data_IF_016442280341
#
_entry.id   IF_016442280341
#
_cell.length_a   1.000
_cell.length_b   1.000
_cell.length_c   1.000
_cell.angle_alpha   90.00
_cell.angle_beta   90.00
_cell.angle_gamma   90.00
#
_symmetry.space_group_name_H-M   'P 1'
#
loop_
_entity.id
_entity.type
_entity.pdbx_description
1 polymer ?
#
# COMPACT_ATOMS: atom_id res chain seq x y z
N UNK A 1 -0.21 19.14 -6.49
CA UNK A 1 -0.31 18.04 -5.71
C UNK A 1 -0.33 17.02 -6.60
N UNK A 2 1.02 15.52 -6.51
CA UNK A 2 0.38 14.53 -7.50
C UNK A 2 -0.23 13.26 -6.72
N UNK A 3 -1.01 13.12 -6.88
CA UNK A 3 -1.99 12.16 -6.49
C UNK A 3 -1.44 10.63 -6.35
N UNK A 4 -0.73 10.41 -5.78
CA UNK A 4 -0.06 9.06 -6.07
C UNK A 4 -1.18 7.78 -6.21
N UNK A 5 -2.55 8.17 -5.08
CA UNK A 5 -3.42 6.97 -5.46
C UNK A 5 -4.22 7.04 -7.00
N UNK A 6 -4.34 7.81 -7.18
CA UNK A 6 -5.16 7.84 -8.88
C UNK A 6 -4.11 7.38 -9.58
N UNK A 7 -2.88 7.77 -9.35
CA UNK A 7 -1.51 7.22 -10.82
C UNK A 7 -1.18 5.62 -10.32
N UNK A 8 -1.50 5.20 -9.21
CA UNK A 8 -1.82 3.74 -8.84
C UNK A 8 -2.70 2.91 -9.37
N UNK A 9 -3.67 3.45 -9.75
CA UNK A 9 -5.44 2.96 -10.79
C UNK A 9 -5.34 3.68 -11.48
N UNK A 10 -4.30 4.06 -12.79
CA UNK A 10 -4.69 4.66 -13.83
C UNK A 10 -5.02 3.50 -14.84
N UNK A 11 -6.26 3.32 -15.10
CA UNK A 11 -6.70 2.12 -16.15
C UNK A 11 -5.92 2.40 -17.11
N UNK A 12 -5.09 2.88 -17.79
CA UNK A 12 -4.05 3.11 -19.25
C UNK A 12 -2.81 2.46 -18.57
N UNK A 13 -2.57 2.51 -17.59
CA UNK A 13 -1.56 1.39 -16.89
C UNK A 13 -1.90 -0.11 -16.41
N UNK A 14 -2.78 -0.16 -15.33
CA UNK A 14 -3.48 -1.16 -14.70
C UNK A 14 -4.77 -1.19 -15.03
N UNK A 15 -5.06 -2.17 -16.01
CA UNK A 15 -6.07 -3.25 -16.37
C UNK A 15 -6.68 -3.66 -15.25
N UNK A 16 -7.96 -3.25 -14.93
CA UNK A 16 -8.86 -4.00 -13.79
C UNK A 16 -8.52 -3.53 -12.69
N UNK A 17 -7.94 -2.50 -11.91
CA UNK A 17 -8.09 -1.54 -11.14
C UNK A 17 -8.39 -1.65 -9.85
N UNK A 18 -9.61 -2.62 -9.49
CA UNK A 18 -10.20 -2.87 -8.67
C UNK A 18 -9.82 -3.90 -7.80
N UNK A 19 -9.50 -4.80 -8.79
CA UNK A 19 -8.84 -6.74 -8.62
C UNK A 19 -7.59 -6.54 -8.24
N UNK A 20 -7.23 -7.57 -6.86
CA UNK A 20 -5.85 -7.68 -6.36
C UNK A 20 -5.09 -8.70 -7.40
N UNK A 21 -4.13 -8.43 -7.97
CA UNK A 21 -3.21 -9.35 -8.87
C UNK A 21 -1.52 -8.91 -8.01
N UNK A 22 -1.52 -10.13 -7.90
CA UNK A 22 -0.23 -10.18 -6.92
C UNK A 22 0.98 -10.70 -8.40
N UNK A 23 0.36 -11.44 -9.28
CA UNK A 23 1.12 -12.21 -10.24
C UNK A 23 1.86 -10.94 -11.61
N UNK A 24 1.05 -9.82 -11.32
CA UNK A 24 1.04 -8.76 -12.09
C UNK A 24 2.37 -8.30 -12.41
N UNK A 25 3.06 -8.55 -13.67
CA UNK A 25 4.39 -8.31 -14.62
C UNK A 25 4.55 -7.37 -15.51
N UNK A 26 4.92 -6.06 -16.15
CA UNK A 26 5.21 -5.26 -15.06
C UNK A 26 4.34 -5.17 -14.25
N UNK A 27 5.26 -4.32 -12.73
CA UNK A 27 4.17 -3.85 -11.66
C UNK A 27 5.07 -2.22 -11.16
N UNK A 28 4.61 -1.21 -12.75
CA UNK A 28 5.22 0.26 -12.11
C UNK A 28 4.90 0.99 -11.30
N UNK A 29 4.45 0.52 -10.11
CA UNK A 29 3.63 1.26 -8.66
C UNK A 29 4.56 2.49 -8.45
N UNK A 30 4.13 3.63 -8.25
CA UNK A 30 4.48 4.65 -7.87
C UNK A 30 4.44 4.91 -6.57
N UNK A 31 4.00 4.12 -5.06
CA UNK A 31 3.63 4.30 -4.02
C UNK A 31 4.87 4.83 -3.55
N UNK A 32 6.29 4.56 -3.55
CA UNK A 32 7.47 5.02 -3.11
C UNK A 32 7.98 6.39 -3.98
N UNK A 33 7.06 7.09 -4.58
CA UNK A 33 7.55 7.92 -5.43
C UNK A 33 8.56 7.54 -6.59
N UNK A 34 8.82 8.48 -7.47
CA UNK A 34 9.91 8.57 -8.41
C UNK A 34 10.36 9.49 -8.96
N UNK A 35 11.86 9.59 -9.43
CA UNK A 35 12.59 10.27 -9.57
C UNK A 35 13.92 10.97 -8.45
N UNK A 36 14.72 11.91 -8.16
CA UNK A 36 15.33 12.12 -6.91
C UNK A 36 15.14 12.28 -5.94
N UNK A 37 13.89 11.94 -5.66
CA UNK A 37 13.09 12.17 -4.53
C UNK A 37 12.33 10.61 -3.96
N UNK A 38 12.49 9.85 -4.93
CA UNK A 38 12.38 8.47 -4.45
C UNK A 38 12.16 7.91 -2.86
N UNK A 39 11.65 7.16 -2.12
CA UNK A 39 11.65 7.48 -0.99
C UNK A 39 12.51 6.37 -0.94
N UNK A 40 13.84 7.26 -0.25
CA UNK A 40 15.47 6.46 0.29
C UNK A 40 15.09 4.97 1.40
N UNK A 41 13.80 4.90 1.94
CA UNK A 41 13.74 3.87 2.46
C UNK A 41 12.87 2.69 1.78
N UNK A 42 12.27 2.62 0.61
CA UNK A 42 11.78 2.01 0.16
C UNK A 42 12.03 0.25 0.25
N UNK A 43 13.56 0.16 0.52
CA UNK A 43 13.87 -1.25 0.14
C UNK A 43 14.13 -2.06 1.91
N UNK A 44 13.96 -1.14 2.81
CA UNK A 44 14.50 -1.03 4.11
C UNK A 44 12.49 -1.62 4.67
N UNK A 45 11.19 -1.10 3.84
CA UNK A 45 10.14 -0.81 4.20
C UNK A 45 9.16 -2.44 3.41
N UNK A 46 10.48 -2.82 2.29
CA UNK A 46 9.89 -3.82 1.64
C UNK A 46 10.44 -4.92 2.73
N UNK A 47 11.55 -4.84 2.95
CA UNK A 47 12.64 -6.17 4.19
C UNK A 47 11.30 -6.33 4.77
N UNK A 48 10.87 -5.20 6.03
CA UNK A 48 10.35 -5.46 6.87
C UNK A 48 9.19 -5.72 6.41
N UNK A 49 8.21 -5.45 5.04
CA UNK A 49 7.17 -6.47 5.02
C UNK A 49 7.06 -7.81 4.45
N UNK A 50 8.17 -7.77 3.62
CA UNK A 50 8.68 -10.01 4.09
C UNK A 50 8.25 -10.35 5.15
N UNK A 51 9.52 -9.55 6.56
CA UNK A 51 9.07 -10.65 7.59
C UNK A 51 7.88 -10.48 8.26
N UNK A 52 6.75 -9.11 8.69
CA UNK A 52 5.79 -8.89 9.26
C UNK A 52 4.97 -9.63 8.32
N UNK A 53 4.77 -9.61 7.29
CA UNK A 53 3.50 -10.38 6.04
C UNK A 53 2.77 -11.66 6.68
N UNK A 54 4.28 -12.59 7.74
CA UNK A 54 4.12 -13.89 8.04
C UNK A 54 3.24 -14.08 9.56
N UNK A 55 3.93 -12.84 10.33
CA UNK A 55 2.74 -12.41 11.21
C UNK A 55 1.86 -12.09 11.16
N UNK A 56 1.70 -10.70 10.75
CA UNK A 56 0.79 -9.98 10.25
C UNK A 56 -0.46 -10.94 9.90
N UNK A 57 -0.86 -11.61 8.27
CA UNK A 57 -1.64 -12.67 8.25
C UNK A 57 -2.28 -13.42 9.54
N UNK A 58 -1.19 -13.69 10.55
CA UNK A 58 -1.91 -14.99 11.77
C UNK A 58 -2.79 -14.03 12.65
N UNK A 59 -2.57 -12.92 12.69
CA UNK A 59 -3.15 -11.96 13.74
C UNK A 59 -4.21 -11.02 13.17
N UNK A 60 -4.30 -10.58 12.00
CA UNK A 60 -5.18 -9.82 11.39
C UNK A 60 -6.46 -10.90 11.52
N UNK A 61 -7.02 -10.97 12.49
CA UNK A 61 -8.81 -11.90 12.40
C UNK A 61 -10.13 -11.23 12.47
N UNK A 62 -9.94 -9.96 12.27
CA UNK A 62 -11.10 -8.66 12.59
C UNK A 62 -11.72 -8.83 11.55
N UNK A 63 -13.27 -8.18 11.38
CA UNK A 63 -13.86 -7.79 10.00
C UNK A 63 -12.81 -6.62 9.49
N UNK A 64 -13.08 -6.07 8.54
CA UNK A 64 -12.68 -5.17 8.18
C UNK A 64 -13.45 -3.86 8.52
N UNK A 65 -14.62 -3.77 8.81
CA UNK A 65 -15.45 -2.95 9.54
C UNK A 65 -15.03 -2.47 10.77
N UNK A 66 -14.69 -3.61 11.15
CA UNK A 66 -14.15 -3.40 13.04
C UNK A 66 -12.58 -2.14 13.08
N UNK A 67 -11.82 -2.46 11.87
CA UNK A 67 -10.54 -1.80 11.92
C UNK A 67 -11.15 -0.67 12.17
N UNK A 68 -10.05 0.42 12.78
CA UNK A 68 -10.45 2.02 13.45
C UNK A 68 -9.47 2.38 12.50
N UNK A 69 -9.81 2.75 10.91
CA UNK A 69 -9.04 3.14 9.82
C UNK A 69 -8.97 4.96 10.23
N UNK A 70 -7.37 5.12 9.45
CA UNK A 70 -7.51 6.88 9.62
C UNK A 70 -7.48 7.19 8.21
N UNK A 71 -8.83 8.02 8.44
CA UNK A 71 -9.41 7.98 6.65
C UNK A 71 -9.11 9.83 6.38
N UNK A 72 -8.33 10.30 5.41
CA UNK A 72 -8.57 11.98 5.21
C UNK A 72 -8.02 12.67 6.01
N UNK A 73 -7.33 12.67 7.12
CA UNK A 73 -7.08 13.10 8.05
C UNK A 73 -5.39 13.01 8.24
N UNK A 74 -4.72 12.47 7.89
CA UNK A 74 -3.29 12.01 7.90
C UNK A 74 -2.81 11.88 6.34
N UNK A 75 -1.13 12.20 6.17
CA UNK A 75 -0.38 12.19 5.26
C UNK A 75 -0.67 11.10 4.45
N UNK A 76 -0.97 9.65 5.46
CA UNK A 76 -0.56 8.23 5.01
C UNK A 76 -1.44 7.39 5.30
N UNK A 77 -2.34 6.79 4.47
CA UNK A 77 -3.22 5.77 5.13
C UNK A 77 -3.16 5.25 6.16
N UNK A 78 -4.28 4.22 6.95
CA UNK A 78 -3.52 3.24 7.81
C UNK A 78 -4.36 2.75 8.80
N UNK A 79 -4.43 2.76 10.03
CA UNK A 79 -5.23 2.43 11.18
C UNK A 79 -4.44 3.12 12.25
N UNK A 80 -5.40 3.70 13.29
CA UNK A 80 -4.97 3.96 14.18
C UNK A 80 -3.42 3.48 15.59
N UNK A 81 -4.64 2.48 16.06
CA UNK A 81 -3.83 1.53 16.82
C UNK A 81 -4.19 0.39 17.16
N UNK A 82 -4.15 -0.94 16.63
CA UNK A 82 -5.18 -2.10 16.70
C UNK A 82 -4.36 -2.86 17.80
N UNK A 83 -5.13 -3.59 19.16
CA UNK A 83 -5.13 -4.47 20.10
C UNK A 83 -3.93 -5.89 19.45
#
# INVERSE_FOLDING_TARGET
MLDILAANRDVSVFPHTHELNFDRVPNPMVTSGCGIHACVGQQIAHMELRVLRSTLLRRLAVSPEEVPWRLNDSATFGWFIFP
#
